data_IF_613791644693
#
_entry.id   IF_613791644693
#
_cell.length_a   1.000
_cell.length_b   1.000
_cell.length_c   1.000
_cell.angle_alpha   90.00
_cell.angle_beta   90.00
_cell.angle_gamma   90.00
#
_symmetry.space_group_name_H-M   'P 1'
#
loop_
_entity.id
_entity.type
_entity.pdbx_description
1 polymer ?
#
# COMPACT_ATOMS: atom_id res chain seq x y z
N UNK A 1 -0.39 -18.13 -2.14
CA UNK A 1 -0.19 -18.73 -0.48
C UNK A 1 0.62 -17.13 0.38
N UNK A 2 -0.24 -17.40 1.49
CA UNK A 2 -0.44 -16.36 2.18
C UNK A 2 0.47 -16.46 3.66
N UNK A 3 1.00 -15.39 3.91
CA UNK A 3 1.58 -15.79 5.75
C UNK A 3 0.40 -15.47 6.56
N UNK A 4 0.34 -16.52 7.51
CA UNK A 4 -1.09 -16.38 8.39
C UNK A 4 -0.60 -15.38 9.64
N UNK A 5 -0.66 -14.33 10.15
CA UNK A 5 -0.22 -13.58 11.43
C UNK A 5 -1.56 -13.84 12.46
N UNK A 6 -0.92 -14.40 13.35
CA UNK A 6 -2.11 -14.52 14.76
C UNK A 6 -2.43 -13.45 15.88
N UNK A 7 -3.48 -13.24 15.97
CA UNK A 7 -3.84 -11.73 16.27
C UNK A 7 -4.29 -11.64 18.08
N UNK A 8 -3.74 -11.07 18.88
CA UNK A 8 -3.95 -11.38 20.46
C UNK A 8 -5.86 -10.50 20.63
N UNK A 9 -6.19 -9.69 20.02
CA UNK A 9 -7.85 -8.60 20.47
C UNK A 9 -7.96 -9.01 18.88
N UNK A 10 -9.61 -9.06 19.09
CA UNK A 10 -10.29 -9.14 17.81
C UNK A 10 -10.32 -7.77 17.31
N UNK A 11 -10.26 -6.09 17.97
CA UNK A 11 -9.90 -5.41 17.64
C UNK A 11 -8.94 -5.12 16.49
N UNK A 12 -8.01 -5.69 16.45
CA UNK A 12 -6.78 -5.82 15.62
C UNK A 12 -6.82 -6.07 13.94
N UNK A 13 -8.41 -7.23 13.81
CA UNK A 13 -9.09 -7.72 12.55
C UNK A 13 -9.30 -6.35 11.41
N UNK A 14 -9.79 -5.39 11.91
CA UNK A 14 -10.19 -4.63 11.24
C UNK A 14 -8.96 -3.62 11.24
N UNK A 15 -7.76 -3.71 11.80
CA UNK A 15 -6.66 -2.75 11.68
C UNK A 15 -6.26 -3.68 10.48
N UNK A 16 -6.44 -5.25 10.30
CA UNK A 16 -5.78 -6.17 9.35
C UNK A 16 -6.15 -6.01 8.21
N UNK A 17 -7.67 -5.82 8.16
CA UNK A 17 -8.30 -5.70 7.46
C UNK A 17 -8.38 -4.64 6.31
N UNK A 18 -7.56 -3.57 7.28
CA UNK A 18 -7.36 -1.87 6.51
C UNK A 18 -5.97 -2.07 6.02
N UNK A 19 -4.85 -3.53 6.49
CA UNK A 19 -3.34 -2.98 5.97
C UNK A 19 -3.47 -4.22 4.67
N UNK A 20 -3.96 -5.61 5.13
CA UNK A 20 -3.96 -6.48 4.11
C UNK A 20 -5.21 -7.09 2.91
N UNK A 21 -6.46 -6.90 3.83
CA UNK A 21 -7.42 -6.41 2.86
C UNK A 21 -7.68 -5.27 2.01
N UNK A 22 -7.56 -4.23 1.85
CA UNK A 22 -7.61 -3.24 1.16
C UNK A 22 -6.03 -2.91 0.40
N UNK A 23 -5.03 -3.65 1.28
CA UNK A 23 -3.23 -3.48 1.07
C UNK A 23 -3.04 -3.58 -0.67
N UNK A 24 -3.90 -5.04 -1.34
CA UNK A 24 -3.58 -4.99 -2.71
C UNK A 24 -4.22 -3.54 -3.68
N UNK A 25 -5.43 -3.02 -3.41
CA UNK A 25 -5.63 -2.00 -4.30
C UNK A 25 -5.36 -1.03 -3.80
N UNK A 26 -4.03 -0.97 -2.94
CA UNK A 26 -3.54 0.43 -2.82
C UNK A 26 -2.01 0.40 -3.69
N UNK A 27 -1.39 -0.77 -3.76
CA UNK A 27 -0.24 -1.56 -4.45
C UNK A 27 -0.88 -1.34 -6.20
N UNK A 28 -1.99 -2.13 -6.44
CA UNK A 28 -2.82 -1.96 -7.90
C UNK A 28 -2.57 0.12 -8.56
N UNK A 29 -3.12 1.04 -7.07
CA UNK A 29 -2.98 2.02 -7.65
C UNK A 29 -2.21 2.64 -7.81
N UNK A 30 -0.85 2.33 -6.76
CA UNK A 30 0.91 2.78 -7.39
C UNK A 30 1.05 2.69 -8.63
N UNK A 31 0.92 1.40 -8.84
CA UNK A 31 1.32 0.55 -10.40
C UNK A 31 0.64 1.19 -11.17
N UNK A 32 -0.56 1.65 -11.02
CA UNK A 32 -1.41 2.22 -12.26
C UNK A 32 -0.93 3.62 -12.09
N UNK A 33 -0.54 4.84 -11.45
CA UNK A 33 -0.33 6.04 -11.78
C UNK A 33 1.54 6.08 -12.08
N UNK A 34 2.20 4.79 -11.83
CA UNK A 34 3.59 5.09 -12.31
C UNK A 34 3.56 4.36 -13.90
N UNK A 35 2.57 3.88 -14.10
CA UNK A 35 2.24 3.18 -15.31
C UNK A 35 1.93 4.71 -16.51
N UNK A 36 1.06 5.35 -15.98
CA UNK A 36 0.42 6.89 -16.27
C UNK A 36 1.78 7.74 -16.29
N UNK A 37 2.81 7.81 -15.35
CA UNK A 37 4.15 8.98 -15.62
C UNK A 37 4.86 8.13 -15.82
N UNK A 38 5.54 7.14 -17.11
CA UNK A 38 5.71 6.06 -17.78
C UNK A 38 5.46 6.40 -19.19
N UNK A 39 4.06 6.83 -19.31
CA UNK A 39 3.71 6.75 -20.29
C UNK A 39 3.35 8.27 -21.41
N UNK A 40 3.84 9.52 -20.46
CA UNK A 40 4.21 10.73 -20.03
C UNK A 40 5.59 11.05 -20.66
N UNK A 41 6.33 9.55 -20.01
CA UNK A 41 8.02 9.83 -20.71
C UNK A 41 8.31 9.38 -21.75
N UNK A 42 6.82 8.82 -22.87
CA UNK A 42 7.01 8.10 -23.98
C UNK A 42 6.98 6.66 -24.05
N UNK A 43 6.77 5.98 -22.77
CA UNK A 43 6.61 4.37 -23.10
C UNK A 43 5.78 3.85 -23.64
N UNK A 44 5.83 2.98 -24.16
CA UNK A 44 4.76 2.19 -24.88
C UNK A 44 3.63 1.89 -23.40
N UNK A 45 2.43 1.28 -23.76
CA UNK A 45 1.87 0.31 -22.46
C UNK A 45 2.39 -0.31 -21.86
N UNK A 46 2.73 -1.24 -23.39
CA UNK A 46 3.38 -2.65 -22.31
C UNK A 46 5.02 -2.54 -21.96
N UNK A 47 5.72 -1.52 -22.35
CA UNK A 47 6.54 -0.88 -21.65
C UNK A 47 6.47 -0.55 -20.46
N UNK A 48 5.86 0.14 -19.77
CA UNK A 48 4.59 1.08 -19.09
C UNK A 48 4.64 0.05 -17.82
N UNK A 49 4.03 -0.89 -17.74
CA UNK A 49 3.61 -2.10 -17.59
C UNK A 49 4.62 -3.13 -17.32
N UNK A 50 5.26 -3.16 -17.94
CA UNK A 50 6.71 -4.30 -17.39
C UNK A 50 7.51 -3.81 -16.98
N UNK A 51 8.16 -1.93 -16.90
CA UNK A 51 8.59 -1.61 -16.17
C UNK A 51 7.95 -1.39 -14.21
N UNK A 52 6.75 -0.70 -14.39
CA UNK A 52 6.53 -0.40 -13.07
C UNK A 52 5.58 -2.00 -12.21
N UNK A 53 5.36 -2.75 -13.00
CA UNK A 53 5.48 -4.47 -12.21
C UNK A 53 6.42 -4.80 -12.05
N UNK A 54 7.23 -5.10 -12.52
CA UNK A 54 9.03 -5.57 -12.22
C UNK A 54 9.62 -4.62 -11.05
N UNK A 55 9.54 -3.54 -11.09
CA UNK A 55 10.04 -2.27 -9.95
C UNK A 55 8.86 -2.66 -8.52
N UNK A 56 7.92 -2.70 -8.74
CA UNK A 56 6.58 -3.56 -7.53
C UNK A 56 7.55 -4.63 -7.08
N UNK A 57 7.41 -5.57 -7.82
CA UNK A 57 8.17 -6.82 -7.34
C UNK A 57 9.28 -7.06 -6.86
N UNK A 58 10.40 -6.34 -7.99
CA UNK A 58 11.99 -6.36 -7.38
C UNK A 58 11.86 -5.15 -5.94
N UNK A 59 11.54 -4.68 -5.86
CA UNK A 59 11.24 -3.90 -4.29
C UNK A 59 10.97 -4.94 -3.12
N UNK A 60 9.65 -5.22 -3.63
CA UNK A 60 8.37 -5.84 -2.52
C UNK A 60 9.76 -7.53 -2.54
N UNK A 61 10.19 -7.95 -3.17
CA UNK A 61 10.70 -9.15 -2.75
C UNK A 61 12.35 -8.89 -2.21
N UNK A 62 12.94 -7.81 -2.26
CA UNK A 62 14.38 -7.21 -2.27
C UNK A 62 13.69 -6.46 -0.31
N UNK A 63 12.46 -5.96 -0.48
CA UNK A 63 12.07 -5.62 1.15
C UNK A 63 12.23 -7.14 2.58
N UNK A 64 11.22 -7.71 1.43
CA UNK A 64 10.66 -9.20 2.49
C UNK A 64 11.95 -10.25 2.41
N UNK A 65 13.21 -10.37 1.77
CA UNK A 65 14.44 -10.91 2.02
C UNK A 65 15.75 -9.84 3.03
N UNK A 66 15.43 -8.52 2.93
CA UNK A 66 16.25 -8.44 3.90
C UNK A 66 16.05 -8.19 5.12
N UNK A 67 16.95 -7.89 6.23
CA UNK A 67 17.17 -7.96 7.56
C UNK A 67 17.05 -6.22 7.58
N UNK A 68 17.29 -5.29 7.12
CA UNK A 68 17.12 -3.93 6.67
C UNK A 68 15.62 -3.42 6.27
N UNK A 69 15.39 -2.23 7.42
CA UNK A 69 13.86 -2.24 6.99
C UNK A 69 14.01 -1.54 5.99
N UNK A 70 12.88 -0.80 5.33
CA UNK A 70 12.40 -0.27 4.88
C UNK A 70 12.92 1.68 4.03
N UNK A 71 13.18 1.98 5.00
CA UNK A 71 13.78 3.12 5.07
C UNK A 71 14.99 3.42 4.94
N UNK A 72 16.06 2.44 5.29
CA UNK A 72 17.69 1.91 4.83
C UNK A 72 17.57 1.89 3.56
N UNK A 73 16.67 0.69 3.54
CA UNK A 73 16.53 0.10 1.90
C UNK A 73 15.96 1.59 0.77
N UNK A 74 15.50 2.17 0.71
CA UNK A 74 15.19 3.01 0.19
C UNK A 74 16.21 4.15 -0.11
N UNK A 75 17.03 4.65 1.09
CA UNK A 75 18.04 5.27 1.44
C UNK A 75 18.99 4.58 0.41
N UNK A 76 19.47 3.75 0.37
CA UNK A 76 21.05 3.08 -0.04
C UNK A 76 20.31 3.13 -1.66
N UNK A 77 19.42 3.20 -2.46
CA UNK A 77 18.90 3.67 -3.56
C UNK A 77 18.61 4.89 -4.33
N UNK A 78 18.84 5.83 -3.03
CA UNK A 78 18.80 7.46 -3.21
C UNK A 78 20.23 8.04 -2.91
N UNK A 79 21.09 8.48 -4.29
CA UNK A 79 22.25 9.56 -3.83
C UNK A 79 21.66 11.00 -3.83
N UNK A 80 22.51 11.51 -2.95
CA UNK A 80 22.43 12.69 -3.07
C UNK A 80 22.71 13.70 -4.21
N UNK A 81 21.20 14.13 -4.40
CA UNK A 81 21.26 15.45 -5.74
C UNK A 81 21.30 14.37 -6.81
N UNK A 82 20.75 13.37 -6.79
CA UNK A 82 20.55 12.08 -7.66
C UNK A 82 18.92 12.05 -8.01
N UNK A 83 17.86 11.86 -8.84
CA UNK A 83 17.25 11.70 -10.10
C UNK A 83 16.29 10.83 -9.17
N UNK A 84 16.35 9.99 -8.06
CA UNK A 84 15.73 9.30 -6.81
C UNK A 84 15.43 10.41 -6.08
N UNK A 85 16.50 11.03 -4.97
CA UNK A 85 16.24 11.92 -4.22
C UNK A 85 15.48 12.99 -4.83
N UNK A 86 15.00 13.68 -5.82
CA UNK A 86 14.36 14.55 -6.44
C UNK A 86 12.84 14.07 -6.36
N UNK A 87 12.24 12.85 -7.15
CA UNK A 87 11.19 12.52 -6.78
C UNK A 87 11.12 12.12 -5.16
N UNK A 88 11.46 11.68 -4.67
CA UNK A 88 11.17 11.19 -3.17
C UNK A 88 11.00 12.57 -2.26
N UNK A 89 11.87 13.66 -2.44
CA UNK A 89 11.20 14.66 -2.14
C UNK A 89 10.31 15.41 -2.64
N UNK A 90 9.71 15.18 -3.70
CA UNK A 90 8.42 15.99 -4.12
C UNK A 90 7.43 15.23 -3.70
N UNK A 91 7.40 13.48 -3.78
CA UNK A 91 6.10 12.25 -2.78
C UNK A 91 6.49 13.29 -1.09
N UNK A 92 7.29 13.19 -0.35
CA UNK A 92 7.15 13.36 0.82
C UNK A 92 6.66 14.99 1.00
N UNK A 93 6.83 15.58 -0.33
CA UNK A 93 6.02 17.24 0.36
C UNK A 93 4.54 17.33 -0.23
N UNK A 94 4.28 16.46 -0.90
CA UNK A 94 2.96 16.08 -1.07
C UNK A 94 2.64 15.80 -0.25
N UNK A 95 3.13 15.49 0.75
CA UNK A 95 2.25 14.32 2.18
C UNK A 95 1.48 12.94 1.78
N UNK A 96 2.60 12.33 1.23
CA UNK A 96 3.01 11.07 0.60
C UNK A 96 1.83 10.03 1.74
N UNK A 97 2.90 10.23 2.98
CA UNK A 97 2.72 9.45 4.26
C UNK A 97 1.35 9.51 5.01
N UNK A 98 0.96 10.62 4.88
CA UNK A 98 -0.43 11.89 5.09
C UNK A 98 -1.91 11.21 4.91
N UNK A 99 -1.07 10.86 3.73
CA UNK A 99 -2.07 9.87 2.45
C UNK A 99 -2.39 8.69 2.76
N UNK A 100 -1.13 8.27 2.91
CA UNK A 100 -1.46 6.43 3.06
C UNK A 100 -2.01 6.26 4.54
N UNK A 101 -1.34 7.08 5.63
CA UNK A 101 -2.51 6.74 6.81
C UNK A 101 -3.61 7.10 6.99
N UNK A 102 -4.46 8.35 6.38
CA UNK A 102 -5.61 8.74 6.35
C UNK A 102 -6.52 7.58 5.19
N UNK A 103 -5.44 6.95 4.30
CA UNK A 103 -6.74 6.24 3.57
C UNK A 103 -6.80 5.00 4.28
N UNK A 104 -5.65 4.49 5.07
CA UNK A 104 -5.66 3.08 6.25
C UNK A 104 -6.68 3.30 7.38
N UNK A 105 -6.79 4.72 7.71
CA UNK A 105 -7.85 4.94 8.94
C UNK A 105 -8.98 4.82 8.62
N UNK A 106 -9.21 5.32 7.03
CA UNK A 106 -10.96 5.42 6.55
C UNK A 106 -11.20 4.09 5.93
N UNK A 107 -10.42 2.96 5.52
CA UNK A 107 -10.30 1.81 5.38
C UNK A 107 -10.89 0.29 6.66
N UNK A 108 -10.29 1.48 7.60
CA UNK A 108 -10.35 0.77 9.15
C UNK A 108 -11.23 1.38 9.73
N UNK A 109 -11.88 2.30 9.62
CA UNK A 109 -13.42 2.90 10.03
C UNK A 109 -14.52 2.15 8.90
N UNK A 110 -14.20 1.92 7.97
CA UNK A 110 -15.27 1.30 7.30
C UNK A 110 -15.31 -0.21 7.80
N UNK A 111 -14.35 -0.95 7.49
CA UNK A 111 -14.30 -2.05 8.35
C UNK A 111 -15.50 -2.31 9.61
N UNK A 112 -15.07 -1.14 10.82
CA UNK A 112 -15.53 -1.25 12.26
C UNK A 112 -17.33 -1.36 11.38
N UNK A 113 -17.92 0.26 11.11
CA UNK A 113 -18.77 0.24 10.56
C UNK A 113 -19.42 -0.77 10.10
N UNK A 114 -19.14 -1.98 9.22
CA UNK A 114 -19.60 -2.81 8.34
C UNK A 114 -19.87 -4.06 9.77
N UNK A 115 -18.67 -4.07 10.22
CA UNK A 115 -19.33 -5.06 11.48
C UNK A 115 -20.13 -4.99 12.37
N UNK A 116 -20.57 -3.53 13.01
CA UNK A 116 -21.57 -3.13 13.48
C UNK A 116 -23.31 -3.11 12.85
N UNK A 117 -22.91 -2.73 11.45
CA UNK A 117 -24.03 -3.02 10.65
C UNK A 117 -24.46 -4.62 10.77
N UNK A 118 -23.50 -5.34 10.76
CA UNK A 118 -23.63 -6.88 10.48
C UNK A 118 -24.78 -7.73 12.09
N UNK A 119 -23.78 -6.84 12.86
CA UNK A 119 -24.49 -7.05 14.20
C UNK A 119 -25.62 -7.02 14.53
N UNK A 120 -26.35 -5.51 14.29
CA UNK A 120 -27.77 -4.76 14.20
C UNK A 120 -28.12 -5.68 13.35
N UNK A 121 -27.69 -6.77 12.15
CA UNK A 121 -28.90 -7.12 11.20
C UNK A 121 -29.12 -8.44 11.86
N UNK A 122 -28.50 -9.42 12.13
CA UNK A 122 -28.30 -10.58 13.35
C UNK A 122 -29.16 -10.59 14.77
N UNK A 123 -29.30 -9.70 15.24
CA UNK A 123 -29.77 -9.12 16.95
C UNK A 123 -31.32 -8.87 15.81
N UNK A 124 -31.68 -8.58 14.89
CA UNK A 124 -33.29 -8.34 14.20
C UNK A 124 -33.95 -9.33 13.85
N UNK A 125 -33.24 -10.26 13.86
CA UNK A 125 -33.54 -11.68 13.14
C UNK A 125 -34.14 -12.90 13.77
N UNK A 126 -33.84 -12.54 15.18
CA UNK A 126 -33.78 -13.68 16.39
C UNK A 126 -35.54 -13.27 16.87
N UNK A 127 -36.76 -12.87 16.17
CA UNK A 127 -38.10 -12.76 17.10
C UNK A 127 -38.90 -13.49 16.10
#
# INVERSE_FOLDING_TARGET
MGTTLWLEKEAQIDAVTAISGSGPAYVFLFIEALQEAAAELGFTPDQARTLSLETFLGAAKLASQSTEDAATLRARVTSKGGTTERAILVMENAGIRQIIGQAAQAASLRSRELGEELGKMGSRGTI
#
